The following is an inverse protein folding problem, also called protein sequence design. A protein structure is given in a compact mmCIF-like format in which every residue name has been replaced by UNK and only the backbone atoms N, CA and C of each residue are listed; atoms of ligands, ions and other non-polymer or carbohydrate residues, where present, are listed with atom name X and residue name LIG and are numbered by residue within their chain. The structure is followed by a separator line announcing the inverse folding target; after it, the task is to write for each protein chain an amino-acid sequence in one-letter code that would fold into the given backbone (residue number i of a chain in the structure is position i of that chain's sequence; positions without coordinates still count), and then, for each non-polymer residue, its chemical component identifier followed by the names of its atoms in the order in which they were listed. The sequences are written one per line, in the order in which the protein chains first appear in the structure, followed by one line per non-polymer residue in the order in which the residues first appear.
data_IF_881032650787
#
_entry.id   IF_881032650787
#
_cell.length_a   1.000
_cell.length_b   1.000
_cell.length_c   1.000
_cell.angle_alpha   90.00
_cell.angle_beta   90.00
_cell.angle_gamma   90.00
#
_symmetry.space_group_name_H-M   'P 1'
#
loop_
_entity.id
_entity.type
_entity.pdbx_description
1 polymer ?
#
# COMPACT_ATOMS: atom_id res chain seq x y z
N UNK A 1 -58.70 23.32 75.36
CA UNK A 1 -60.36 23.84 74.71
C UNK A 1 -60.36 22.80 73.25
N UNK A 2 -60.32 21.58 73.33
CA UNK A 2 -61.87 20.63 72.88
C UNK A 2 -62.37 21.47 71.28
N UNK A 3 -62.79 20.68 70.25
CA UNK A 3 -63.50 18.72 70.47
C UNK A 3 -63.76 18.92 69.36
N UNK A 4 -63.12 17.50 69.13
CA UNK A 4 -63.95 16.74 68.83
C UNK A 4 -65.02 16.65 67.37
N UNK A 5 -65.65 16.04 66.43
CA UNK A 5 -65.68 14.54 66.48
C UNK A 5 -66.25 14.19 64.38
N UNK A 6 -66.01 13.15 64.30
CA UNK A 6 -66.21 12.06 64.02
C UNK A 6 -66.42 11.50 62.53
N UNK A 7 -66.01 10.32 62.56
CA UNK A 7 -65.99 8.65 61.49
C UNK A 7 -67.71 9.58 60.25
N UNK A 8 -67.38 8.82 59.14
CA UNK A 8 -67.89 7.75 58.99
C UNK A 8 -67.22 7.14 57.86
N UNK A 9 -67.74 5.77 57.45
CA UNK A 9 -66.96 4.88 56.42
C UNK A 9 -68.03 4.76 55.02
N UNK A 10 -66.07 4.38 54.04
CA UNK A 10 -66.65 3.09 53.44
C UNK A 10 -67.74 3.37 52.61
N UNK A 11 -67.81 2.16 50.91
CA UNK A 11 -66.31 2.05 50.33
C UNK A 11 -66.60 2.17 49.00
N UNK A 12 -65.17 2.26 47.97
CA UNK A 12 -65.00 1.71 46.69
C UNK A 12 -64.00 1.49 45.92
N UNK A 13 -63.65 0.32 45.86
CA UNK A 13 -62.67 0.02 44.95
C UNK A 13 -61.35 0.91 44.04
N UNK A 14 -60.67 0.40 44.12
CA UNK A 14 -59.60 -0.29 43.33
C UNK A 14 -59.52 0.35 41.90
N UNK A 15 -58.22 0.79 41.54
CA UNK A 15 -57.19 0.79 40.65
C UNK A 15 -55.84 1.47 41.12
N UNK A 16 -54.65 0.33 41.24
CA UNK A 16 -53.54 0.96 41.39
C UNK A 16 -52.84 0.56 39.98
N UNK A 17 -52.42 2.59 39.37
CA UNK A 17 -51.28 2.66 38.68
C UNK A 17 -50.16 2.40 39.13
N UNK A 18 -49.37 1.04 39.20
CA UNK A 18 -48.09 0.84 39.54
C UNK A 18 -47.05 1.59 37.90
N UNK A 19 -46.53 2.60 38.14
CA UNK A 19 -45.77 2.90 37.26
C UNK A 19 -45.03 2.46 37.57
N UNK A 20 -44.29 1.68 36.77
CA UNK A 20 -42.66 0.95 36.45
C UNK A 20 -42.39 1.94 35.55
N UNK A 21 -40.98 3.08 36.18
CA UNK A 21 -40.19 3.60 35.31
C UNK A 21 -39.23 2.05 35.29
N UNK A 22 -39.16 1.92 33.66
CA UNK A 22 -38.13 1.27 33.25
C UNK A 22 -36.82 2.52 32.32
N UNK A 23 -35.83 2.26 33.79
CA UNK A 23 -34.62 2.74 33.14
C UNK A 23 -34.13 2.07 31.99
N UNK A 24 -34.08 2.56 30.48
CA UNK A 24 -33.71 2.17 29.61
C UNK A 24 -32.50 2.49 29.54
N UNK A 25 -31.45 1.65 30.16
CA UNK A 25 -29.73 1.70 30.23
C UNK A 25 -29.45 1.19 28.56
N UNK A 26 -29.95 2.27 27.63
CA UNK A 26 -28.90 1.42 26.35
C UNK A 26 -27.69 1.44 26.58
N UNK A 27 -27.38 -0.23 26.54
CA UNK A 27 -26.19 -0.59 26.30
C UNK A 27 -26.11 -0.36 24.88
N UNK A 28 -25.53 0.55 23.62
CA UNK A 28 -24.58 0.78 22.50
C UNK A 28 -23.86 -0.28 22.59
N UNK A 29 -24.36 -1.35 22.72
CA UNK A 29 -23.63 -2.48 21.93
C UNK A 29 -23.20 -2.14 20.03
N UNK A 30 -21.92 -1.65 20.61
CA UNK A 30 -20.85 -1.54 19.28
C UNK A 30 -21.23 -2.48 18.40
N UNK A 31 -21.82 -2.51 17.33
CA UNK A 31 -21.68 -3.43 16.19
C UNK A 31 -20.64 -3.42 15.73
N UNK A 32 -19.18 -4.33 16.11
CA UNK A 32 -18.53 -4.77 15.21
C UNK A 32 -19.14 -4.79 13.57
N UNK A 33 -18.98 -3.95 12.81
CA UNK A 33 -19.40 -3.60 11.57
C UNK A 33 -17.89 -4.71 10.84
N UNK A 34 -18.78 -5.55 10.41
CA UNK A 34 -17.43 -6.61 9.46
C UNK A 34 -17.14 -6.13 8.83
N UNK A 35 -15.90 -5.72 8.54
CA UNK A 35 -15.45 -4.60 7.33
C UNK A 35 -16.07 -5.25 5.97
N UNK A 36 -16.50 -4.36 5.04
CA UNK A 36 -16.86 -4.96 3.83
C UNK A 36 -15.36 -5.06 3.28
N UNK A 37 -15.33 -5.83 1.91
CA UNK A 37 -14.26 -6.44 1.42
C UNK A 37 -14.37 -5.01 0.67
N UNK A 38 -13.28 -4.17 0.43
CA UNK A 38 -12.88 -3.09 -0.82
C UNK A 38 -13.38 -3.59 -2.20
N UNK A 39 -14.86 -2.15 -2.40
CA UNK A 39 -15.05 -2.44 -3.78
C UNK A 39 -14.16 -1.41 -4.45
N UNK A 40 -13.64 -2.09 -5.73
CA UNK A 40 -12.68 -1.37 -6.44
C UNK A 40 -13.74 -0.83 -8.11
N UNK A 41 -13.37 0.71 -8.19
CA UNK A 41 -14.04 0.86 -9.10
C UNK A 41 -13.77 0.45 -10.49
N UNK A 42 -14.73 0.38 -11.45
CA UNK A 42 -14.75 -0.39 -12.68
C UNK A 42 -13.06 -0.55 -13.12
N UNK A 43 -11.99 0.57 -13.10
CA UNK A 43 -10.93 0.86 -13.61
C UNK A 43 -10.16 0.04 -13.04
N UNK A 44 -10.05 -0.20 -11.27
CA UNK A 44 -9.55 -0.51 -10.72
C UNK A 44 -9.42 -2.32 -10.71
N UNK A 45 -10.67 -2.67 -10.95
CA UNK A 45 -11.22 -4.45 -10.99
C UNK A 45 -10.54 -4.24 -12.66
N UNK A 46 -11.05 -3.85 -13.67
CA UNK A 46 -10.03 -4.06 -14.47
C UNK A 46 -8.59 -4.28 -14.70
N UNK A 47 -7.97 -3.29 -13.70
CA UNK A 47 -6.49 -3.27 -14.04
C UNK A 47 -5.86 -4.77 -13.01
N UNK A 48 -6.65 -4.86 -12.11
CA UNK A 48 -6.57 -5.93 -11.24
C UNK A 48 -6.97 -7.46 -11.30
N UNK A 49 -7.65 -7.51 -13.09
CA UNK A 49 -8.03 -8.41 -13.42
C UNK A 49 -6.64 -8.72 -14.47
N UNK A 50 -6.34 -8.08 -14.75
CA UNK A 50 -4.87 -8.06 -16.02
C UNK A 50 -3.61 -7.92 -15.13
N UNK A 51 -3.62 -8.11 -13.69
CA UNK A 51 -2.48 -8.28 -12.92
C UNK A 51 -2.92 -9.54 -12.72
N UNK A 52 -4.10 -10.04 -12.44
CA UNK A 52 -4.04 -11.65 -12.30
C UNK A 52 -3.85 -12.44 -13.33
N UNK A 53 -3.98 -12.44 -14.97
CA UNK A 53 -3.66 -12.99 -16.22
C UNK A 53 -2.07 -12.77 -16.20
N UNK A 54 -1.20 -12.04 -15.63
CA UNK A 54 -0.11 -12.28 -15.82
C UNK A 54 1.17 -12.60 -14.33
N UNK A 55 0.11 -12.80 -13.99
CA UNK A 55 0.41 -12.96 -12.69
C UNK A 55 1.89 -14.59 -12.86
N UNK A 56 3.21 -14.95 -12.46
CA UNK A 56 3.81 -15.72 -12.70
C UNK A 56 4.34 -15.67 -14.18
N UNK A 57 3.69 -15.13 -15.19
CA UNK A 57 3.98 -15.60 -16.44
C UNK A 57 4.73 -14.08 -17.26
N UNK A 58 4.33 -13.40 -16.64
CA UNK A 58 5.03 -11.83 -16.93
C UNK A 58 5.29 -11.06 -16.06
N UNK A 59 5.79 -9.91 -16.28
CA UNK A 59 6.43 -8.94 -15.38
C UNK A 59 6.37 -7.89 -16.20
N UNK A 60 6.02 -6.61 -15.21
CA UNK A 60 5.92 -4.93 -15.89
C UNK A 60 6.84 -4.33 -16.09
N UNK A 61 7.09 -3.80 -16.67
CA UNK A 61 8.62 -2.71 -16.53
C UNK A 61 7.90 -1.52 -15.72
N UNK A 62 8.88 -0.88 -14.76
CA UNK A 62 8.55 0.33 -14.41
C UNK A 62 9.25 1.06 -14.20
N UNK A 63 9.26 2.23 -13.89
CA UNK A 63 10.57 3.80 -13.81
C UNK A 63 9.97 4.55 -12.69
N UNK A 64 10.53 5.08 -11.82
CA UNK A 64 10.62 6.05 -10.87
C UNK A 64 10.37 7.38 -11.60
N UNK A 65 9.68 8.45 -11.01
CA UNK A 65 9.39 9.98 -11.40
C UNK A 65 10.78 10.33 -10.88
N UNK A 66 11.64 11.53 -11.37
CA UNK A 66 12.80 11.82 -10.61
C UNK A 66 12.50 13.12 -9.96
N UNK A 67 12.70 12.81 -8.78
CA UNK A 67 12.46 13.78 -7.51
C UNK A 67 10.40 13.68 -7.48
N UNK A 68 9.80 13.52 -8.33
CA UNK A 68 8.19 14.25 -8.34
C UNK A 68 7.40 13.40 -9.00
N UNK A 69 6.90 14.49 -10.11
CA UNK A 69 5.74 14.57 -10.99
C UNK A 69 6.05 14.59 -12.27
N UNK A 70 6.55 13.87 -12.84
CA UNK A 70 6.92 13.44 -14.21
C UNK A 70 7.56 12.35 -15.08
N UNK A 71 7.66 12.34 -16.09
CA UNK A 71 8.00 11.45 -16.92
C UNK A 71 9.46 10.93 -17.72
N UNK A 72 10.46 11.80 -16.74
CA UNK A 72 11.74 11.86 -17.62
C UNK A 72 12.23 10.35 -17.29
N UNK A 73 12.28 9.89 -16.14
CA UNK A 73 13.24 8.00 -16.23
C UNK A 73 12.46 7.51 -17.78
N UNK A 74 11.33 7.31 -17.70
CA UNK A 74 10.70 6.82 -18.55
C UNK A 74 11.02 7.34 -20.45
N UNK A 75 10.99 8.50 -20.13
CA UNK A 75 11.67 8.79 -21.45
C UNK A 75 13.17 8.83 -21.90
N UNK A 76 13.64 8.68 -20.28
CA UNK A 76 15.06 8.10 -20.63
C UNK A 76 15.31 6.66 -20.99
N UNK A 77 14.81 6.21 -20.53
CA UNK A 77 14.16 4.62 -20.85
C UNK A 77 14.15 4.27 -22.49
N UNK A 78 13.24 5.07 -23.38
CA UNK A 78 12.36 5.10 -24.26
C UNK A 78 13.61 5.40 -25.38
N UNK A 79 14.22 6.52 -25.05
CA UNK A 79 15.27 7.10 -25.38
C UNK A 79 16.77 5.97 -25.59
N UNK A 80 16.47 5.65 -24.64
CA UNK A 80 17.76 4.38 -24.82
C UNK A 80 18.13 2.97 -25.32
N UNK A 81 16.06 2.56 -25.23
CA UNK A 81 15.75 1.20 -25.55
C UNK A 81 14.95 1.15 -26.92
N UNK A 82 14.47 2.67 -27.32
CA UNK A 82 13.51 2.58 -28.13
C UNK A 82 11.37 1.99 -27.89
N UNK A 83 11.56 1.89 -26.51
CA UNK A 83 10.26 1.01 -25.93
C UNK A 83 9.98 1.79 -24.43
N UNK A 84 9.01 2.28 -23.87
CA UNK A 84 8.46 2.76 -23.24
C UNK A 84 8.42 1.44 -22.20
N UNK A 85 8.75 2.31 -20.76
CA UNK A 85 8.39 1.44 -20.04
C UNK A 85 6.49 0.92 -19.54
N UNK A 86 6.15 0.22 -18.89
CA UNK A 86 4.79 -0.13 -19.07
C UNK A 86 4.36 0.67 -17.21
N UNK A 87 5.07 1.04 -16.39
CA UNK A 87 4.75 1.87 -15.02
C UNK A 87 5.45 2.59 -15.21
N UNK A 88 4.87 3.49 -14.36
CA UNK A 88 5.58 4.79 -13.97
C UNK A 88 4.93 5.28 -12.40
N UNK A 89 5.80 5.08 -11.58
CA UNK A 89 6.06 5.69 -9.97
C UNK A 89 5.76 6.95 -9.89
N UNK A 90 4.99 7.82 -9.66
CA UNK A 90 4.86 9.09 -8.88
C UNK A 90 5.38 9.16 -6.89
N UNK A 91 5.48 10.62 -6.82
CA UNK A 91 5.60 10.70 -5.22
C UNK A 91 4.93 11.74 -5.13
N UNK A 92 4.22 11.67 -3.48
CA UNK A 92 3.76 13.03 -2.72
C UNK A 92 4.98 13.65 -1.76
N UNK A 93 6.02 13.46 -2.21
CA UNK A 93 7.05 13.74 -1.19
C UNK A 93 6.83 15.56 -0.84
N UNK A 94 6.74 16.00 -2.18
CA UNK A 94 6.85 17.38 -1.88
C UNK A 94 5.28 18.02 -1.31
N UNK A 95 4.35 17.13 -0.83
CA UNK A 95 3.05 17.89 -0.26
C UNK A 95 2.97 18.93 0.36
N UNK A 96 4.28 19.41 1.70
CA UNK A 96 4.00 20.06 2.13
C UNK A 96 4.56 21.55 1.18
N UNK A 97 5.06 22.17 0.02
CA UNK A 97 5.60 22.50 -0.59
C UNK A 97 4.81 22.59 -2.02
N UNK A 98 3.79 21.57 -1.99
CA UNK A 98 2.95 21.93 -3.12
C UNK A 98 1.84 23.42 -3.23
N UNK A 99 1.99 23.52 -4.77
CA UNK A 99 1.07 25.28 -4.37
C UNK A 99 0.16 25.10 -5.76
N UNK A 100 -0.99 25.44 -5.77
CA UNK A 100 -1.68 25.91 -7.10
C UNK A 100 -0.97 26.54 -8.41
N UNK A 101 -0.48 25.65 -9.35
CA UNK A 101 -0.36 26.63 -10.55
C UNK A 101 1.55 26.87 -10.13
N UNK A 102 2.04 26.54 -8.90
CA UNK A 102 3.58 26.54 -8.71
C UNK A 102 4.45 25.25 -9.50
N UNK A 103 5.70 25.43 -8.93
CA UNK A 103 6.33 24.29 -9.41
C UNK A 103 6.18 23.06 -8.95
N UNK A 104 5.58 22.57 -8.04
CA UNK A 104 4.93 21.57 -6.79
C UNK A 104 3.73 21.92 -7.37
N UNK A 105 2.97 21.32 -8.40
CA UNK A 105 1.24 21.18 -8.01
C UNK A 105 0.58 20.07 -8.14
N UNK A 106 0.37 19.40 -7.59
CA UNK A 106 -0.41 17.69 -7.55
C UNK A 106 -1.64 17.84 -7.83
N UNK A 107 -2.32 19.11 -8.16
CA UNK A 107 -3.98 19.41 -8.87
C UNK A 107 -3.77 19.71 -10.14
N UNK A 108 -2.21 19.46 -10.64
CA UNK A 108 -2.01 19.15 -12.12
C UNK A 108 -2.00 17.93 -12.29
N UNK A 109 -2.91 17.37 -12.59
CA UNK A 109 -2.87 15.63 -13.09
C UNK A 109 -2.12 15.50 -14.49
N UNK A 110 -2.26 16.31 -15.21
CA UNK A 110 -1.70 16.15 -16.70
C UNK A 110 -0.99 15.11 -17.14
N UNK A 111 0.43 15.05 -16.35
CA UNK A 111 1.77 13.81 -16.92
C UNK A 111 0.79 12.69 -16.16
N UNK A 112 0.13 12.74 -15.31
CA UNK A 112 -0.54 11.51 -14.60
C UNK A 112 -1.23 10.79 -15.32
N UNK A 113 -2.45 11.83 -16.07
CA UNK A 113 -3.74 11.28 -16.88
C UNK A 113 -2.89 10.90 -18.14
N UNK A 114 -2.29 11.51 -18.68
CA UNK A 114 -1.56 11.53 -20.30
C UNK A 114 -0.63 10.17 -20.02
N UNK A 115 -0.37 9.68 -18.84
CA UNK A 115 0.26 8.00 -19.11
C UNK A 115 -0.31 7.54 -19.18
N UNK A 116 -1.65 7.36 -18.09
CA UNK A 116 -3.16 6.57 -18.04
C UNK A 116 -3.33 6.13 -19.75
N UNK A 117 -3.54 7.66 -20.19
CA UNK A 117 -4.58 7.14 -21.74
C UNK A 117 -3.56 6.60 -22.32
N UNK A 118 -2.49 6.71 -22.42
CA UNK A 118 -1.19 5.82 -23.29
C UNK A 118 -1.32 4.40 -22.79
N UNK A 119 -1.80 4.08 -21.69
CA UNK A 119 -1.79 2.57 -21.86
C UNK A 119 -0.79 2.04 -20.58
N UNK A 120 -0.26 3.31 -19.82
CA UNK A 120 0.45 2.84 -18.77
C UNK A 120 -0.11 2.37 -17.31
N UNK A 121 0.50 1.90 -16.72
CA UNK A 121 0.28 2.01 -14.83
C UNK A 121 0.77 2.87 -14.31
N UNK A 122 -0.25 3.36 -13.43
CA UNK A 122 -0.22 4.48 -12.52
C UNK A 122 0.32 3.91 -10.95
N UNK A 123 1.54 4.52 -10.55
CA UNK A 123 2.13 3.61 -9.46
C UNK A 123 2.33 5.23 -8.36
N UNK A 124 1.60 5.27 -7.40
CA UNK A 124 2.10 6.89 -6.46
C UNK A 124 2.57 6.42 -5.34
N UNK A 125 3.35 6.98 -4.37
CA UNK A 125 3.89 6.57 -3.45
C UNK A 125 3.62 8.29 -2.26
N UNK A 126 4.85 7.86 -1.00
CA UNK A 126 4.09 8.92 -0.60
C UNK A 126 5.56 9.11 0.67
N UNK A 127 6.36 9.65 0.20
CA UNK A 127 7.70 10.09 1.41
C UNK A 127 6.98 11.48 2.37
N UNK A 128 6.47 10.81 3.30
CA UNK A 128 5.32 11.78 4.23
C UNK A 128 6.56 12.50 4.85
N UNK A 129 6.91 13.43 4.17
CA UNK A 129 7.72 14.77 5.05
C UNK A 129 6.42 15.15 6.47
N UNK A 130 7.30 15.65 7.39
CA UNK A 130 6.29 16.19 8.82
C UNK A 130 7.49 17.56 8.99
N UNK A 131 7.30 18.12 9.98
CA UNK A 131 8.23 19.14 10.20
C UNK A 131 9.41 18.76 11.30
N UNK A 132 10.43 19.28 10.40
CA UNK A 132 11.69 18.44 11.38
C UNK A 132 12.03 18.91 12.18
N UNK A 133 13.18 18.82 13.49
CA UNK A 133 13.70 19.30 14.54
C UNK A 133 13.93 20.36 13.85
N UNK A 134 14.73 20.93 13.17
CA UNK A 134 14.81 22.34 12.69
C UNK A 134 13.76 22.77 12.03
N UNK A 135 13.50 24.22 13.17
CA UNK A 135 12.17 25.12 12.62
C UNK A 135 12.27 25.24 11.07
N UNK A 136 10.80 25.22 10.70
CA UNK A 136 10.57 25.92 9.11
C UNK A 136 11.07 24.71 7.97
N UNK A 137 11.85 23.68 8.18
CA UNK A 137 12.41 22.55 7.49
C UNK A 137 11.37 21.52 7.87
N UNK A 138 11.78 20.67 6.99
CA UNK A 138 10.77 19.38 6.34
C UNK A 138 11.34 17.86 6.55
N UNK A 139 11.25 16.94 7.13
CA UNK A 139 11.79 15.63 6.59
C UNK A 139 10.97 14.19 7.41
N UNK A 140 11.32 13.59 6.27
CA UNK A 140 10.46 11.84 6.46
C UNK A 140 11.42 11.24 7.31
N UNK A 141 12.93 11.32 7.24
CA UNK A 141 14.15 10.51 7.87
C UNK A 141 13.67 10.36 9.90
N UNK A 142 13.42 10.29 10.66
CA UNK A 142 13.63 10.26 11.80
C UNK A 142 15.19 10.40 12.23
N UNK A 143 15.55 11.21 13.45
CA UNK A 143 16.33 11.27 13.90
C UNK A 143 16.37 11.99 14.84
N UNK A 144 17.37 12.65 15.62
CA UNK A 144 17.65 13.89 16.51
C UNK A 144 18.44 14.96 15.77
N UNK A 145 19.26 14.67 14.89
CA UNK A 145 19.88 15.43 13.85
C UNK A 145 18.93 16.71 13.16
N UNK A 146 19.43 18.41 13.40
CA UNK A 146 18.18 19.13 12.92
C UNK A 146 17.60 18.95 11.65
N UNK A 147 18.28 18.16 10.49
CA UNK A 147 17.67 17.87 9.29
C UNK A 147 16.86 16.79 9.05
N UNK A 148 16.64 15.61 10.28
CA UNK A 148 16.02 14.86 10.50
C UNK A 148 14.44 15.42 11.22
N UNK A 149 13.54 14.76 11.83
CA UNK A 149 12.36 14.78 12.53
C UNK A 149 12.09 13.74 13.62
N UNK A 150 11.92 14.28 15.07
CA UNK A 150 11.45 13.42 16.12
C UNK A 150 10.13 12.97 16.10
N UNK A 151 9.37 13.23 14.70
CA UNK A 151 7.83 13.27 14.95
C UNK A 151 7.46 11.81 15.32
N UNK A 152 6.26 11.71 16.16
CA UNK A 152 5.91 10.33 17.21
C UNK A 152 4.88 9.92 16.39
N UNK A 153 4.98 8.51 15.61
CA UNK A 153 3.91 7.83 15.45
C UNK A 153 2.93 7.06 16.10
N UNK A 154 4.00 7.34 17.45
CA UNK A 154 2.82 6.21 18.31
C UNK A 154 1.31 7.61 18.60
N UNK A 155 1.68 8.95 18.89
CA UNK A 155 0.52 9.84 18.46
C UNK A 155 -0.73 9.52 17.89
N UNK A 156 -0.73 8.84 16.98
CA UNK A 156 -2.01 8.19 16.31
C UNK A 156 -2.94 7.80 17.02
N UNK A 157 -2.73 7.63 18.85
CA UNK A 157 -3.48 6.87 19.05
C UNK A 157 -3.65 8.18 20.65
N UNK A 158 -3.51 9.25 20.06
CA UNK A 158 -3.44 10.55 21.17
C UNK A 158 -4.01 11.34 20.18
N UNK A 159 -5.79 11.61 20.16
CA UNK A 159 -6.45 12.68 19.30
C UNK A 159 -6.41 14.16 19.36
N UNK A 160 -5.77 14.22 20.28
CA UNK A 160 -5.58 15.81 21.02
C UNK A 160 -4.15 16.26 20.66
N UNK A 161 -3.33 15.02 20.72
CA UNK A 161 -2.22 15.74 19.60
C UNK A 161 -2.29 16.48 18.96
N UNK A 162 -0.80 17.42 18.63
CA UNK A 162 -0.25 17.77 17.29
C UNK A 162 0.00 17.12 16.09
N UNK A 163 0.69 15.92 16.59
CA UNK A 163 0.86 14.79 15.30
C UNK A 163 -0.22 14.67 15.10
N UNK A 164 -1.26 13.93 15.88
CA UNK A 164 -2.11 13.24 15.19
C UNK A 164 -3.14 14.59 14.50
N UNK A 165 -3.27 15.46 14.91
CA UNK A 165 -3.99 16.27 13.82
C UNK A 165 -3.41 16.46 12.35
N UNK A 166 -1.72 16.76 12.52
CA UNK A 166 -1.32 16.60 11.49
C UNK A 166 -1.42 15.77 10.29
N UNK A 167 -1.53 14.10 11.05
CA UNK A 167 -1.24 13.28 10.66
C UNK A 167 -3.01 13.22 9.66
N UNK A 168 -3.77 13.73 10.15
CA UNK A 168 -5.08 13.30 9.77
C UNK A 168 -4.86 14.66 8.45
N UNK A 169 -4.89 15.84 9.00
CA UNK A 169 -4.56 16.72 8.12
C UNK A 169 -3.83 16.31 6.50
N UNK A 170 -3.07 16.22 6.84
CA UNK A 170 -2.20 15.63 5.42
C UNK A 170 -2.95 14.54 5.00
N UNK A 171 -3.33 13.41 5.35
CA UNK A 171 -4.38 12.34 5.11
C UNK A 171 -5.34 12.78 3.84
N UNK A 172 -6.30 14.23 4.80
CA UNK A 172 -7.40 14.34 3.79
C UNK A 172 -7.35 15.17 3.11
N UNK A 173 -5.50 16.11 2.63
CA UNK A 173 -5.39 16.35 1.75
C UNK A 173 -4.42 15.41 0.83
N UNK A 174 -4.07 14.85 0.58
CA UNK A 174 -3.61 13.70 0.13
C UNK A 174 -4.95 12.81 -0.94
N UNK A 175 -5.95 12.39 -0.18
CA UNK A 175 -7.08 12.39 -0.41
C UNK A 175 -7.68 13.48 -1.41
N UNK A 176 -7.63 14.28 -1.01
CA UNK A 176 -8.21 15.34 -2.40
C UNK A 176 -7.17 15.35 -3.38
N UNK A 177 -6.28 15.04 -3.32
CA UNK A 177 -5.34 14.85 -4.84
C UNK A 177 -5.84 13.57 -5.51
N UNK A 178 -5.59 12.70 -4.71
CA UNK A 178 -6.07 10.92 -5.37
C UNK A 178 -7.80 11.35 -5.55
N UNK A 179 -8.58 11.98 -5.38
CA UNK A 179 -9.66 12.45 -5.74
C UNK A 179 -9.54 12.55 -6.99
N UNK A 180 -9.00 13.99 -7.36
CA UNK A 180 -8.70 14.09 -8.96
C UNK A 180 -8.50 13.08 -10.29
N UNK A 181 -7.55 12.26 -9.52
CA UNK A 181 -6.96 10.96 -9.89
C UNK A 181 -8.56 10.03 -10.33
N UNK A 182 -9.02 9.83 -9.13
CA UNK A 182 -10.69 9.00 -9.49
C UNK A 182 -11.41 9.52 -10.61
N UNK A 183 -11.74 10.90 -10.44
CA UNK A 183 -12.37 11.56 -11.15
C UNK A 183 -12.40 11.65 -12.80
N UNK A 184 -10.81 11.09 -12.91
CA UNK A 184 -9.72 11.32 -13.93
C UNK A 184 -10.23 9.41 -14.53
N UNK A 185 -10.72 8.86 -13.50
CA UNK A 185 -10.85 7.01 -14.13
C UNK A 185 -9.81 6.53 -13.99
N UNK A 186 -8.48 6.76 -13.38
CA UNK A 186 -6.78 6.86 -13.28
C UNK A 186 -7.45 5.49 -12.03
N UNK A 187 -6.67 4.22 -11.96
CA UNK A 187 -6.54 3.15 -11.30
C UNK A 187 -5.63 4.21 -10.55
N UNK A 188 -4.79 3.75 -9.54
CA UNK A 188 -3.51 4.13 -8.85
C UNK A 188 -3.13 2.66 -8.05
N UNK A 189 -1.79 2.13 -7.94
CA UNK A 189 -0.82 1.63 -6.92
C UNK A 189 -0.69 2.11 -5.39
N UNK A 190 -1.33 2.38 -4.83
CA UNK A 190 -0.70 3.33 -4.07
C UNK A 190 -0.50 2.70 -2.81
N UNK A 191 1.31 2.96 -2.58
CA UNK A 191 2.04 2.70 -1.93
C UNK A 191 2.17 3.21 -0.48
N UNK A 192 1.28 3.98 0.17
CA UNK A 192 2.21 4.49 1.53
C UNK A 192 2.93 3.66 2.48
N UNK A 193 3.67 4.22 3.71
CA UNK A 193 4.53 3.94 4.19
C UNK A 193 5.31 2.79 3.93
N UNK A 194 5.85 3.03 3.01
CA UNK A 194 6.86 1.91 2.75
C UNK A 194 8.15 1.23 3.93
N UNK A 195 9.02 0.97 3.56
CA UNK A 195 10.10 0.07 4.22
C UNK A 195 10.07 0.69 5.31
N UNK A 196 9.07 0.69 6.28
CA UNK A 196 8.35 0.92 7.40
C UNK A 196 9.30 -0.02 8.42
N UNK A 197 9.71 -1.21 8.04
CA UNK A 197 10.21 -2.29 9.03
C UNK A 197 11.93 -1.93 8.96
N UNK A 198 12.40 -1.04 8.23
CA UNK A 198 13.70 -0.27 8.44
C UNK A 198 13.63 0.71 9.64
N UNK A 199 13.03 1.05 9.82
CA UNK A 199 12.69 1.80 10.92
C UNK A 199 13.56 3.94 10.77
N UNK A 200 14.00 3.67 9.62
CA UNK A 200 14.89 5.08 9.14
C UNK A 200 13.84 5.81 9.24
N UNK A 201 12.53 5.89 8.33
CA UNK A 201 11.30 7.09 8.46
C UNK A 201 10.62 6.92 10.02
N UNK A 202 9.89 8.48 10.04
CA UNK A 202 9.46 8.23 11.29
C UNK A 202 8.23 7.62 11.57
N UNK A 203 7.30 6.94 10.24
CA UNK A 203 6.40 6.28 10.52
C UNK A 203 6.57 4.55 10.65
N UNK A 204 7.73 4.46 10.16
CA UNK A 204 8.41 2.85 10.83
C UNK A 204 9.16 2.70 12.35
N UNK A 205 8.81 4.08 13.21
CA UNK A 205 9.32 3.78 14.92
C UNK A 205 8.40 2.74 15.32
N UNK A 206 7.09 2.63 15.32
CA UNK A 206 6.58 1.71 15.97
C UNK A 206 5.71 0.70 15.13
N UNK A 207 5.73 -0.42 15.28
CA UNK A 207 4.93 -1.36 14.30
C UNK A 207 3.62 -1.20 14.29
N UNK A 208 3.15 -1.22 15.92
CA UNK A 208 1.66 -1.41 15.98
C UNK A 208 0.96 -0.08 15.86
N UNK A 209 1.50 1.06 15.47
CA UNK A 209 1.07 2.81 15.56
C UNK A 209 1.08 2.74 13.68
N UNK A 210 2.23 2.06 12.97
CA UNK A 210 1.99 2.39 12.31
C UNK A 210 1.04 1.59 10.92
N UNK A 211 1.16 0.40 11.63
CA UNK A 211 -0.31 -0.49 11.54
C UNK A 211 -1.82 0.13 11.06
N UNK A 212 -1.78 1.23 12.60
CA UNK A 212 -3.31 1.74 12.64
C UNK A 212 -2.85 2.84 12.14
N UNK A 213 -2.11 3.72 11.76
CA UNK A 213 -1.76 4.59 10.84
C UNK A 213 -2.10 4.61 9.40
N UNK A 214 -1.55 3.05 8.53
CA UNK A 214 -2.42 2.31 7.42
C UNK A 214 -3.66 2.12 7.79
N UNK A 215 -4.53 1.52 8.57
CA UNK A 215 -5.74 1.60 8.84
C UNK A 215 -6.63 2.50 8.50
N UNK A 216 -6.38 3.84 9.65
CA UNK A 216 -6.36 4.92 9.40
C UNK A 216 -6.94 5.53 7.97
N UNK A 217 -5.65 5.31 7.64
CA UNK A 217 -5.66 6.20 6.28
C UNK A 217 -6.53 5.19 5.36
N UNK A 218 -6.35 4.18 4.99
CA UNK A 218 -7.60 3.43 4.39
C UNK A 218 -9.22 3.41 4.68
N UNK A 219 -9.10 3.89 5.95
CA UNK A 219 -10.73 3.72 6.42
C UNK A 219 -11.20 5.34 5.37
N UNK A 220 -9.97 6.16 6.20
CA UNK A 220 -10.63 7.25 5.56
C UNK A 220 -10.83 7.80 4.52
N UNK A 221 -9.83 6.92 3.25
CA UNK A 221 -10.27 7.06 1.99
C UNK A 221 -11.26 6.67 1.16
N UNK A 222 -11.77 5.46 1.93
CA UNK A 222 -12.70 4.62 1.48
C UNK A 222 -14.06 5.67 2.06
N UNK A 223 -14.27 6.34 3.52
CA UNK A 223 -14.93 7.55 3.52
C UNK A 223 -15.33 8.51 2.34
N UNK A 224 -14.25 8.55 2.08
CA UNK A 224 -13.75 9.84 0.47
C UNK A 224 -14.49 9.30 -0.15
N UNK A 225 -14.74 7.99 -0.68
CA UNK A 225 -15.04 7.33 -1.53
C UNK A 225 -13.88 7.24 -2.71
N UNK A 226 -12.83 6.88 -2.36
CA UNK A 226 -12.01 6.74 -2.65
C UNK A 226 -11.47 5.01 -3.89
N UNK A 227 -12.25 4.66 -4.60
CA UNK A 227 -12.29 2.91 -4.64
C UNK A 227 -11.34 2.62 -5.89
N UNK A 228 -10.57 4.06 -6.28
CA UNK A 228 -9.91 3.74 -7.35
C UNK A 228 -8.39 3.18 -7.10
N UNK A 229 -8.02 2.82 -5.99
CA UNK A 229 -7.01 2.72 -5.09
C UNK A 229 -6.46 1.07 -5.10
N UNK A 230 -5.36 0.75 -5.49
CA UNK A 230 -5.32 -0.63 -5.00
C UNK A 230 -4.02 -0.42 -4.42
N UNK A 231 -3.68 -0.90 -3.11
CA UNK A 231 -3.24 -0.97 -2.39
C UNK A 231 -1.63 -1.48 -2.04
N UNK A 232 -0.43 -1.27 -2.08
CA UNK A 232 1.08 -2.15 -1.64
C UNK A 232 1.50 -1.79 -0.85
N UNK A 233 1.60 -2.40 0.04
CA UNK A 233 2.81 -2.81 0.94
C UNK A 233 3.94 -3.05 0.81
N UNK A 234 4.75 -2.13 1.27
CA UNK A 234 6.26 -3.01 0.74
C UNK A 234 7.02 -2.84 2.14
N UNK A 235 7.90 -3.78 1.91
CA UNK A 235 8.97 -4.02 2.90
C UNK A 235 10.35 -3.72 2.50
N UNK A 236 11.35 -3.05 3.32
CA UNK A 236 12.47 -3.14 2.96
C UNK A 236 13.58 -4.40 3.07
N UNK A 237 14.12 -4.40 2.07
CA UNK A 237 15.45 -5.11 2.27
C UNK A 237 16.96 -4.73 2.97
N UNK A 238 16.81 -4.64 3.87
CA UNK A 238 17.84 -4.21 4.80
C UNK A 238 19.36 -4.95 4.85
N UNK A 239 20.25 -4.05 3.65
CA UNK A 239 21.79 -4.91 3.46
C UNK A 239 21.60 -6.32 2.87
N UNK A 240 20.44 -6.37 1.71
CA UNK A 240 20.55 -7.68 1.31
C UNK A 240 20.06 -8.75 2.12
N UNK A 241 19.31 -8.70 3.05
CA UNK A 241 18.14 -9.74 3.47
C UNK A 241 17.35 -9.28 3.89
N UNK A 242 15.68 -10.10 3.94
CA UNK A 242 14.41 -9.80 4.16
C UNK A 242 14.65 -9.70 5.64
N UNK A 243 13.82 -8.93 5.99
CA UNK A 243 13.79 -8.73 7.55
C UNK A 243 12.77 -9.65 7.97
N UNK A 244 13.52 -10.59 8.72
CA UNK A 244 12.89 -11.53 9.15
C UNK A 244 11.79 -10.98 10.25
N UNK A 245 11.70 -10.09 10.83
CA UNK A 245 10.97 -9.61 11.49
C UNK A 245 9.78 -8.62 10.79
N UNK A 246 10.14 -7.98 9.55
CA UNK A 246 9.50 -6.91 8.49
C UNK A 246 8.03 -7.33 8.73
N UNK A 247 7.03 -8.27 9.08
CA UNK A 247 5.54 -8.85 9.16
C UNK A 247 5.21 -8.40 10.42
N UNK A 248 5.92 -7.38 11.19
CA UNK A 248 4.92 -6.77 12.54
C UNK A 248 4.61 -5.42 11.70
N UNK A 249 5.26 -4.80 10.76
CA UNK A 249 4.85 -3.90 10.36
C UNK A 249 3.52 -4.12 9.10
N UNK A 250 3.22 -5.03 9.45
CA UNK A 250 1.94 -5.86 7.99
C UNK A 250 0.65 -5.35 8.59
N UNK A 251 0.05 -4.60 7.96
CA UNK A 251 -2.09 -4.14 8.82
C UNK A 251 -2.53 -5.14 8.65
N UNK A 252 -2.21 -6.17 7.97
CA UNK A 252 -3.39 -6.94 7.38
C UNK A 252 -3.74 -7.69 5.86
N UNK A 253 -4.35 -8.75 5.65
CA UNK A 253 -4.40 -8.95 4.47
C UNK A 253 -5.64 -8.04 4.19
N UNK A 254 -6.96 -7.77 4.84
CA UNK A 254 -8.21 -7.28 4.16
C UNK A 254 -7.19 -5.11 3.93
N UNK A 255 -6.56 -4.87 3.91
CA UNK A 255 -6.13 -3.93 3.65
C UNK A 255 -5.11 -4.05 2.72
N UNK A 256 -4.66 -4.74 2.02
CA UNK A 256 -3.39 -4.93 0.82
C UNK A 256 -3.56 -5.78 -0.23
N UNK A 257 -3.74 -5.19 -1.45
CA UNK A 257 -3.75 -6.17 -2.48
C UNK A 257 -2.21 -6.61 -2.83
N UNK A 258 -0.95 -5.85 -2.91
CA UNK A 258 0.33 -6.33 -3.27
C UNK A 258 0.90 -6.38 -2.09
N UNK A 259 2.02 -7.19 -2.13
CA UNK A 259 3.12 -6.94 -0.85
C UNK A 259 3.87 -7.02 -1.83
N UNK A 260 5.24 -5.99 -1.24
CA UNK A 260 6.45 -5.97 -2.14
C UNK A 260 7.68 -5.48 -1.20
N UNK A 261 8.41 -5.35 -1.70
CA UNK A 261 10.19 -5.32 -1.05
C UNK A 261 10.89 -4.14 -2.07
N UNK A 262 11.83 -3.74 -1.83
CA UNK A 262 13.00 -2.77 -2.02
C UNK A 262 13.95 -3.35 -1.88
N UNK A 263 14.92 -3.01 -2.59
CA UNK A 263 16.87 -3.89 -2.58
C UNK A 263 17.00 -3.01 -3.53
N UNK A 264 18.13 -2.79 -2.57
CA UNK A 264 19.46 -1.66 -3.47
C UNK A 264 20.55 -2.94 -3.27
N UNK A 265 21.52 -2.53 -4.01
CA UNK A 265 23.27 -2.35 -3.76
C UNK A 265 23.70 -3.84 -3.67
N UNK A 266 22.99 -4.54 -4.18
CA UNK A 266 23.23 -6.54 -4.56
C UNK A 266 23.05 -6.96 -5.85
N UNK A 267 24.41 -6.56 -6.90
CA UNK A 267 24.98 -7.00 -7.75
C UNK A 267 24.76 -8.69 -7.59
N UNK A 268 25.60 -8.80 -7.20
CA UNK A 268 26.42 -10.07 -6.89
C UNK A 268 25.68 -11.39 -5.99
N UNK A 269 24.29 -10.72 -5.73
CA UNK A 269 23.74 -11.93 -4.51
C UNK A 269 22.40 -12.31 -5.40
N UNK A 270 22.60 -12.76 -6.37
CA UNK A 270 21.22 -13.60 -6.97
C UNK A 270 20.14 -14.38 -5.73
N UNK A 271 20.96 -14.95 -5.14
CA UNK A 271 19.94 -15.24 -4.05
C UNK A 271 18.98 -14.13 -3.05
N UNK A 272 19.47 -13.05 -2.80
CA UNK A 272 18.64 -12.32 -1.85
C UNK A 272 17.33 -11.83 -2.63
N UNK A 273 17.25 -11.86 -4.18
CA UNK A 273 16.17 -11.81 -4.74
C UNK A 273 15.27 -12.68 -4.48
N UNK A 274 15.73 -14.31 -4.75
CA UNK A 274 14.67 -15.44 -4.41
C UNK A 274 14.13 -15.69 -3.07
N UNK A 275 15.42 -15.32 -2.09
CA UNK A 275 14.86 -15.22 -0.87
C UNK A 275 14.18 -14.76 -0.29
N UNK A 276 13.88 -12.90 -0.83
CA UNK A 276 12.63 -12.27 -0.61
C UNK A 276 11.37 -12.71 -1.70
N UNK A 277 11.94 -12.75 -2.48
CA UNK A 277 10.29 -12.89 -3.05
C UNK A 277 9.90 -14.15 -2.25
N UNK A 278 10.21 -15.43 -2.51
CA UNK A 278 9.68 -16.44 -2.04
C UNK A 278 9.62 -16.31 -0.17
N UNK A 279 9.82 -15.60 0.63
CA UNK A 279 9.56 -14.74 2.23
C UNK A 279 8.20 -14.50 1.66
N UNK A 280 8.43 -13.44 0.39
CA UNK A 280 6.66 -12.64 0.04
C UNK A 280 5.48 -14.15 0.09
N UNK A 281 5.82 -14.64 -1.23
CA UNK A 281 5.43 -15.66 -1.03
C UNK A 281 4.81 -16.55 -0.11
N UNK A 282 5.61 -16.99 0.69
CA UNK A 282 5.17 -18.02 1.84
C UNK A 282 4.97 -17.15 2.76
N UNK A 283 4.70 -15.56 3.06
CA UNK A 283 4.16 -14.38 3.82
C UNK A 283 2.53 -14.00 3.15
N UNK A 284 2.53 -14.09 2.22
CA UNK A 284 0.87 -13.85 1.70
C UNK A 284 0.75 -14.03 0.72
N UNK A 285 0.30 -15.38 0.60
CA UNK A 285 0.12 -16.49 -0.61
C UNK A 285 -0.76 -16.31 -1.61
N UNK A 286 -2.03 -15.22 -0.90
CA UNK A 286 -2.84 -14.67 -2.23
C UNK A 286 -2.49 -13.62 -2.65
N UNK A 287 -1.90 -12.65 -2.36
CA UNK A 287 -1.21 -11.43 -2.71
C UNK A 287 -0.56 -11.76 -3.85
N UNK A 288 -0.49 -10.47 -5.08
CA UNK A 288 0.70 -10.15 -5.88
C UNK A 288 2.08 -9.86 -4.98
N UNK A 289 3.06 -10.00 -5.69
CA UNK A 289 4.24 -10.00 -4.90
C UNK A 289 5.34 -8.93 -5.86
N UNK A 290 6.03 -8.09 -5.76
CA UNK A 290 6.28 -7.25 -6.30
C UNK A 290 7.60 -6.51 -5.99
N UNK A 291 8.51 -6.15 -6.72
CA UNK A 291 9.62 -5.61 -6.62
C UNK A 291 9.73 -3.77 -6.86
N UNK A 292 9.47 -3.33 -5.74
CA UNK A 292 8.85 -1.64 -5.82
C UNK A 292 9.63 -0.75 -5.77
N UNK A 293 11.14 -0.95 -5.40
CA UNK A 293 12.04 -0.44 -5.66
C UNK A 293 13.37 -1.33 -5.44
N UNK A 294 14.53 -1.07 -6.68
CA UNK A 294 15.61 -1.25 -6.85
C UNK A 294 16.49 -0.51 -7.43
N UNK A 295 17.81 -1.32 -7.15
CA UNK A 295 19.11 -0.64 -7.58
C UNK A 295 20.37 -1.20 -7.59
N UNK A 296 20.91 -1.40 -8.27
CA UNK A 296 22.25 -2.06 -8.79
C UNK A 296 21.87 -3.69 -8.48
N UNK A 297 21.34 -3.76 -9.31
CA UNK A 297 20.92 -5.41 -8.90
C UNK A 297 20.97 -6.19 -10.48
N UNK A 298 21.10 -7.61 -10.15
CA UNK A 298 21.06 -8.48 -11.55
C UNK A 298 19.99 -8.27 -11.95
N UNK A 299 19.93 -8.67 -13.40
CA UNK A 299 18.96 -8.35 -14.67
C UNK A 299 17.92 -9.29 -14.31
N UNK A 300 16.87 -8.62 -15.22
CA UNK A 300 15.68 -9.41 -14.90
C UNK A 300 15.48 -10.78 -15.15
N UNK A 301 16.08 -11.08 -16.09
CA UNK A 301 16.30 -12.36 -16.75
C UNK A 301 16.92 -13.44 -15.86
N UNK A 302 17.72 -12.63 -15.14
CA UNK A 302 18.59 -13.45 -13.84
C UNK A 302 17.94 -13.60 -12.79
N UNK A 303 16.94 -12.75 -11.77
CA UNK A 303 15.87 -12.80 -11.58
C UNK A 303 14.99 -14.03 -11.68
N UNK A 304 14.25 -13.60 -12.65
CA UNK A 304 13.31 -14.59 -13.12
C UNK A 304 13.62 -15.98 -13.36
N UNK A 305 15.09 -16.07 -14.26
CA UNK A 305 15.18 -17.97 -13.97
C UNK A 305 15.48 -18.28 -12.98
N UNK A 306 15.62 -17.50 -11.66
CA UNK A 306 16.37 -17.94 -10.35
C UNK A 306 14.80 -18.26 -9.50
N UNK A 307 13.80 -17.95 -10.46
CA UNK A 307 12.38 -18.50 -9.42
C UNK A 307 11.40 -16.77 -9.10
N UNK A 308 12.30 -15.89 -8.86
CA UNK A 308 11.64 -13.86 -8.63
C UNK A 308 10.88 -14.00 -9.28
N UNK A 309 9.60 -14.40 -10.03
CA UNK A 309 8.06 -14.27 -10.73
C UNK A 309 7.80 -12.49 -10.31
N UNK A 310 8.56 -11.55 -10.02
CA UNK A 310 7.96 -10.09 -9.83
C UNK A 310 6.25 -10.01 -10.84
N UNK A 311 5.57 -9.45 -10.03
CA UNK A 311 4.18 -8.69 -10.99
C UNK A 311 4.92 -7.74 -11.29
N UNK A 312 5.74 -6.55 -10.99
CA UNK A 312 6.47 -5.95 -11.77
C UNK A 312 7.90 -5.09 -11.12
N UNK A 313 9.27 -4.47 -11.42
CA UNK A 313 9.74 -4.33 -10.91
C UNK A 313 10.11 -2.83 -11.23
N UNK A 314 10.71 -2.06 -10.77
CA UNK A 314 11.14 -0.34 -10.28
C UNK A 314 12.40 0.13 -10.39
N UNK A 315 13.51 0.18 -11.03
CA UNK A 315 14.09 1.05 -10.59
C UNK A 315 14.11 2.32 -10.53
N UNK A 316 15.15 2.62 -9.43
CA UNK A 316 14.87 3.55 -9.00
C UNK A 316 15.87 5.00 -9.58
N UNK A 317 14.80 6.46 -9.84
CA UNK A 317 15.53 7.53 -10.77
C UNK A 317 17.35 7.92 -10.12
N UNK A 318 17.87 8.09 -11.45
CA UNK A 318 19.24 8.55 -11.44
C UNK A 318 19.05 10.26 -10.90
N UNK A 319 19.49 9.87 -9.52
CA UNK A 319 19.95 11.04 -8.44
C UNK A 319 21.01 12.49 -9.53
N UNK A 320 21.91 11.52 -10.07
CA UNK A 320 22.93 12.60 -10.82
C UNK A 320 23.08 13.03 -12.19
N UNK A 321 21.70 12.61 -12.77
CA UNK A 321 21.28 13.01 -13.94
C UNK A 321 20.08 14.04 -14.00
N UNK A 322 20.48 15.53 -14.70
CA UNK A 322 19.54 15.98 -14.80
C UNK A 322 18.34 15.98 -15.24
N UNK A 323 16.99 16.52 -14.98
CA UNK A 323 15.87 16.29 -15.21
C UNK A 323 15.50 16.99 -16.76
N UNK A 324 16.53 17.51 -17.54
CA UNK A 324 16.24 18.16 -18.54
C UNK A 324 16.39 17.06 -19.86
N UNK A 325 15.77 16.46 -20.50
CA UNK A 325 15.98 15.75 -21.90
C UNK A 325 16.68 16.54 -22.55
N UNK A 326 16.71 17.87 -23.04
CA UNK A 326 17.97 18.13 -24.03
C UNK A 326 19.06 18.25 -23.45
N UNK A 327 19.37 17.82 -22.48
CA UNK A 327 20.93 18.08 -21.93
C UNK A 327 22.07 16.59 -21.85
N UNK A 328 23.26 16.77 -22.38
CA UNK A 328 23.72 16.09 -22.89
C UNK A 328 24.39 15.07 -21.65
N UNK A 329 23.94 15.20 -20.31
CA UNK A 329 24.06 13.87 -19.45
C UNK A 329 22.77 13.15 -19.76
N UNK A 330 21.20 13.51 -20.21
CA UNK A 330 20.17 12.64 -20.41
C UNK A 330 20.55 11.73 -21.61
N UNK A 331 21.76 12.37 -22.20
CA UNK A 331 22.12 11.28 -23.42
C UNK A 331 22.85 9.98 -23.15
N UNK A 332 23.68 10.50 -21.90
CA UNK A 332 24.18 9.41 -21.30
C UNK A 332 23.66 7.79 -21.22
N UNK A 333 24.50 6.47 -21.58
CA UNK A 333 23.74 5.17 -21.23
C UNK A 333 24.24 5.00 -19.82
N UNK A 334 24.85 5.71 -18.88
CA UNK A 334 24.99 5.47 -17.63
C UNK A 334 23.76 5.63 -16.49
N UNK A 335 23.63 5.10 -15.80
CA UNK A 335 22.52 5.57 -14.65
C UNK A 335 23.17 4.55 -13.54
N UNK A 336 22.83 5.85 -12.64
CA UNK A 336 23.26 5.08 -10.94
C UNK A 336 22.86 3.65 -10.66
N UNK A 337 21.85 2.94 -11.41
CA UNK A 337 20.83 1.96 -10.39
C UNK A 337 20.76 1.04 -11.50
N UNK A 338 20.19 1.25 -12.61
CA UNK A 338 20.51 0.63 -14.34
C UNK A 338 20.26 1.18 -15.29
N UNK A 339 22.02 0.60 -15.97
CA UNK A 339 22.17 1.55 -16.69
C UNK A 339 21.33 1.16 -18.38
N UNK A 340 21.60 1.59 -19.00
CA UNK A 340 20.85 1.61 -20.59
C UNK A 340 21.07 -0.02 -21.14
N UNK A 341 22.07 -0.53 -21.21
CA UNK A 341 22.55 -1.93 -20.98
C UNK A 341 21.64 -3.00 -20.29
N UNK A 342 21.49 -2.68 -19.12
CA UNK A 342 20.51 -3.88 -18.33
C UNK A 342 18.94 -3.23 -18.92
N UNK A 343 18.39 -2.57 -19.06
CA UNK A 343 17.19 -1.84 -19.83
C UNK A 343 16.90 -2.92 -21.20
N UNK A 344 18.32 -2.42 -21.94
CA UNK A 344 17.99 -3.35 -23.17
C UNK A 344 17.68 -4.99 -23.15
N UNK A 345 18.70 -5.32 -21.97
CA UNK A 345 18.50 -6.98 -21.26
C UNK A 345 17.11 -7.24 -21.41
N UNK A 346 16.76 -6.38 -20.02
CA UNK A 346 15.01 -6.34 -19.40
C UNK A 346 14.02 -6.80 -20.83
N UNK A 347 14.30 -5.33 -21.71
CA UNK A 347 13.18 -5.88 -22.83
C UNK A 347 13.51 -6.43 -24.23
N UNK A 348 14.60 -7.30 -23.98
CA UNK A 348 15.05 -9.10 -24.88
C UNK A 348 14.55 -10.06 -24.06
N UNK A 349 13.38 -9.77 -23.06
CA UNK A 349 12.44 -10.97 -22.83
C UNK A 349 11.30 -10.72 -23.35
N UNK A 350 10.40 -11.73 -23.76
CA UNK A 350 9.12 -11.92 -23.72
C UNK A 350 8.69 -11.85 -22.59
N UNK A 351 8.86 -12.07 -21.67
CA UNK A 351 7.94 -11.69 -20.78
C UNK A 351 7.93 -10.41 -19.97
N UNK A 352 8.50 -9.52 -20.53
CA UNK A 352 9.04 -7.89 -19.48
C UNK A 352 7.60 -7.09 -20.65
N UNK A 353 6.94 -6.71 -19.55
CA UNK A 353 5.88 -6.02 -20.88
C UNK A 353 6.15 -4.50 -21.04
N UNK A 354 5.86 -4.06 -22.08
CA UNK A 354 6.16 -2.85 -22.12
C UNK A 354 4.62 -2.06 -21.46
N UNK A 355 5.17 -0.97 -21.73
CA UNK A 355 3.62 0.27 -22.03
C UNK A 355 2.58 -0.30 -23.13
N UNK A 356 2.96 -0.61 -24.14
CA UNK A 356 2.28 -0.77 -25.64
C UNK A 356 1.51 -1.99 -24.48
N UNK A 357 2.33 -3.28 -24.78
CA UNK A 357 1.55 -4.36 -24.48
C UNK A 357 0.79 -4.58 -23.21
N UNK A 358 1.06 -3.57 -22.28
CA UNK A 358 -0.13 -3.44 -20.92
C UNK A 358 -1.19 -2.39 -21.94
N UNK A 359 -0.85 -1.80 -22.45
CA UNK A 359 -2.34 -1.40 -23.59
C UNK A 359 -3.11 -2.06 -24.24
N UNK A 360 -2.54 -2.79 -24.52
CA UNK A 360 -3.06 -4.00 -25.35
C UNK A 360 -4.06 -4.97 -24.37
N UNK A 361 -3.45 -5.39 -23.55
CA UNK A 361 -4.06 -6.22 -22.42
C UNK A 361 -5.13 -5.93 -21.86
N UNK A 362 -5.18 -3.93 -21.38
CA UNK A 362 -6.41 -3.20 -20.76
C UNK A 362 -7.25 -3.58 -21.82
N UNK A 363 -7.36 -3.01 -23.05
CA UNK A 363 -8.02 -2.84 -24.39
C UNK A 363 -8.68 -4.40 -24.32
N UNK A 364 -8.13 -5.84 -24.26
CA UNK A 364 -8.99 -6.99 -24.27
C UNK A 364 -9.54 -7.48 -23.04
N UNK A 365 -9.05 -6.64 -21.95
CA UNK A 365 -9.88 -6.91 -20.52
C UNK A 365 -10.92 -5.88 -20.52
N UNK A 366 -11.13 -4.74 -21.19
CA UNK A 366 -12.07 -3.96 -21.46
C UNK A 366 -13.61 -4.85 -22.02
N UNK A 367 -12.86 -5.70 -23.13
CA UNK A 367 -13.85 -6.53 -24.22
C UNK A 367 -14.88 -7.57 -23.69
N UNK A 368 -14.01 -7.80 -22.27
CA UNK A 368 -14.80 -8.87 -21.35
C UNK A 368 -15.78 -8.13 -20.07
N UNK A 369 -16.54 -8.46 -20.24
CA UNK A 369 -18.00 -8.07 -18.97
C UNK A 369 -17.12 -8.67 -18.07
N UNK A 370 -17.18 -7.71 -16.69
CA UNK A 370 -16.70 -7.79 -15.43
C UNK A 370 -17.35 -9.19 -15.27
N UNK A 371 -16.48 -10.31 -15.11
CA UNK A 371 -17.30 -11.72 -14.21
C UNK A 371 -17.30 -11.05 -12.59
N UNK A 372 -18.72 -10.97 -12.17
CA UNK A 372 -18.77 -10.43 -10.49
C UNK A 372 -17.16 -11.91 -10.01
N UNK A 373 -16.43 -11.13 -8.86
CA UNK A 373 -15.60 -11.97 -8.16
C UNK A 373 -16.48 -13.17 -7.96
N UNK A 374 -15.93 -14.42 -8.43
CA UNK A 374 -16.63 -15.19 -7.80
C UNK A 374 -15.41 -15.43 -7.09
N UNK A 375 -14.92 -15.86 -5.31
CA UNK A 375 -14.35 -16.44 -5.09
C UNK A 375 -14.14 -17.66 -5.43
N UNK A 376 -12.72 -18.08 -5.96
CA UNK A 376 -12.37 -19.49 -6.99
C UNK A 376 -12.58 -20.29 -5.68
N UNK A 377 -13.69 -20.75 -6.04
CA UNK A 377 -14.01 -22.49 -5.52
C UNK A 377 -12.75 -23.38 -6.01
N UNK A 378 -11.97 -22.90 -6.66
CA UNK A 378 -10.75 -23.88 -7.35
C UNK A 378 -9.36 -24.10 -6.12
N UNK A 379 -9.30 -23.43 -5.32
CA UNK A 379 -7.92 -23.03 -4.25
C UNK A 379 -8.73 -23.49 -2.83
N UNK A 380 -8.83 -24.12 -1.98
CA UNK A 380 -9.49 -24.49 -0.95
C UNK A 380 -8.12 -24.07 -0.29
N UNK A 381 -8.28 -22.37 0.40
CA UNK A 381 -7.69 -21.96 1.44
C UNK A 381 -7.90 -22.85 2.52
N UNK A 382 -7.72 -23.29 3.26
CA UNK A 382 -7.53 -24.20 4.42
C UNK A 382 -7.67 -23.07 5.48
N UNK A 383 -8.73 -22.81 6.51
CA UNK A 383 -8.85 -21.91 7.07
C UNK A 383 -7.91 -22.48 8.56
N UNK A 384 -7.05 -21.55 9.19
CA UNK A 384 -6.22 -22.25 10.34
C UNK A 384 -7.03 -21.38 11.69
N UNK A 385 -7.15 -21.99 12.73
CA UNK A 385 -7.82 -21.33 13.42
C UNK A 385 -7.15 -21.63 14.96
N UNK A 386 -7.01 -21.20 15.60
CA UNK A 386 -6.42 -21.66 17.01
C UNK A 386 -6.99 -22.43 17.75
N UNK A 387 -6.75 -22.86 19.16
CA UNK A 387 -7.82 -24.16 20.04
C UNK A 387 -8.87 -22.90 20.69
N UNK A 388 -8.91 -22.17 20.42
CA UNK A 388 -10.37 -20.94 20.92
C UNK A 388 -10.91 -20.99 19.94
N UNK A 389 -10.46 -21.48 18.41
CA UNK A 389 -11.91 -21.29 17.46
C UNK A 389 -11.45 -19.78 16.85
N UNK A 390 -10.27 -18.58 17.13
CA UNK A 390 -9.79 -17.93 16.53
C UNK A 390 -9.27 -17.92 15.16
N UNK A 391 -9.77 -17.59 14.35
CA UNK A 391 -8.33 -17.49 12.78
C UNK A 391 -7.36 -17.15 13.19
N UNK A 392 -5.95 -17.69 12.58
CA UNK A 392 -4.73 -17.26 12.41
C UNK A 392 -4.48 -17.39 11.18
N UNK A 393 -4.13 -16.11 10.66
CA UNK A 393 -3.36 -15.88 9.82
C UNK A 393 -1.88 -16.20 9.59
N UNK A 394 -2.01 -15.59 10.39
CA UNK A 394 -0.06 -16.70 10.52
C UNK A 394 0.64 -17.17 11.18
N UNK A 395 0.01 -19.17 11.06
CA UNK A 395 0.32 -19.71 12.39
C UNK A 395 1.78 -19.75 12.76
N UNK A 396 2.34 -19.40 14.08
CA UNK A 396 3.55 -19.47 14.79
C UNK A 396 3.67 -21.27 14.80
N UNK A 397 5.22 -21.71 15.67
CA UNK A 397 4.83 -22.69 16.51
C UNK A 397 3.55 -23.12 17.31
N UNK A 398 2.88 -24.52 16.95
CA UNK A 398 1.63 -24.80 17.79
C UNK A 398 1.05 -25.62 17.35
N UNK A 399 -0.41 -25.71 18.00
CA UNK A 399 -1.06 -26.83 17.45
C UNK A 399 -3.05 -25.86 17.33
N UNK A 400 -3.15 -26.24 15.63
CA UNK A 400 -3.89 -25.22 15.19
C UNK A 400 -5.42 -26.44 14.56
N UNK A 401 -6.45 -25.65 14.32
CA UNK A 401 -7.31 -26.67 13.54
C UNK A 401 -7.76 -25.92 11.90
N UNK A 402 -7.07 -26.33 11.37
CA UNK A 402 -7.40 -26.91 10.03
C UNK A 402 -8.54 -27.21 9.39
N UNK A 403 -9.56 -27.15 8.48
CA UNK A 403 -10.83 -27.69 8.38
C UNK A 403 -11.18 -28.92 9.14
N UNK A 404 -11.22 -28.27 10.75
CA UNK A 404 -11.29 -29.15 11.26
C UNK A 404 -10.66 -30.28 11.96
N UNK A 405 -9.56 -30.27 11.60
CA UNK A 405 -8.73 -31.34 12.68
C UNK A 405 -7.63 -30.91 13.06
N UNK A 406 -6.92 -31.31 13.78
CA UNK A 406 -5.87 -31.05 14.09
C UNK A 406 -4.43 -30.79 13.70
N UNK A 407 -3.87 -29.89 13.66
CA UNK A 407 -2.57 -29.76 12.35
C UNK A 407 -1.61 -29.04 13.88
N UNK A 408 -0.62 -29.60 12.92
CA UNK A 408 0.99 -29.48 14.45
C UNK A 408 2.34 -28.34 13.38
N UNK A 409 2.20 -27.53 13.57
CA UNK A 409 3.46 -26.64 12.88
C UNK A 409 4.76 -26.86 13.80
N UNK A 410 5.40 -27.42 13.81
CA UNK A 410 6.71 -27.73 14.20
C UNK A 410 7.67 -26.84 13.24
N UNK A 411 9.07 -26.54 13.89
CA UNK A 411 10.05 -25.68 13.56
C UNK A 411 10.87 -27.07 12.52
N UNK A 412 10.63 -26.22 11.16
CA UNK A 412 11.74 -26.76 10.36
C UNK A 412 13.19 -26.13 10.28
N UNK A 413 13.68 -26.64 11.08
CA UNK A 413 15.58 -26.46 11.48
C UNK A 413 15.85 -26.34 9.83
N UNK A 414 16.53 -25.27 9.83
CA UNK A 414 17.16 -25.42 8.15
C UNK A 414 18.69 -25.91 9.33
N UNK A 415 19.06 -26.76 8.98
CA UNK A 415 20.57 -27.32 8.98
C UNK A 415 21.43 -26.32 7.82
#
# INVERSE_FOLDING_TARGET
MASQNKMKQVPGTCFTHLIVVCSLLGLAIGSLSAQQPQQHSAEAAQLLQCLRTIQGQKTISGTMACVNWNLNEAKWVHQHTGKWPALNGFDYIHHPFSSKGGWIDYTNISEVSQWNSDGGVVTIMWHWNVPANKSGDYSFYWGTESDKTTFDVRKIFEPASSEYQLMMQDIDQIASYLKLLKEAHIPVLWRPLHEAGGMWFWWGRDAEACNELWRTMYRRFQEAGLDNLIWVWTQSAAWGKPYSDGYRWYPGDDYVDIVSIDVYNNNSASNIYTSCYKFLCDYSPTKFVALTECGNVPTISTQWNAGSKWLFFMPWYDYARTNNPSSTDFKSTNHSNCNAAWWNEAFSNDFVLTRDDMKALRQQAAGIAPTPLRHDEGVKFHAVYDLSGRRVSHPSRGIYIVDGEKYQKSHQSHD
#
